data_IF_830816651949
#
_entry.id   IF_830816651949
#
_cell.length_a   1.000
_cell.length_b   1.000
_cell.length_c   1.000
_cell.angle_alpha   90.00
_cell.angle_beta   90.00
_cell.angle_gamma   90.00
#
_symmetry.space_group_name_H-M   'P 1'
#
loop_
_entity.id
_entity.type
_entity.pdbx_description
1 polymer ?
#
# COMPACT_ATOMS: atom_id res chain seq x y z
N UNK A 1 -26.04 -7.91 1.08
CA UNK A 1 -26.53 -7.06 2.10
C UNK A 1 -27.54 -7.75 3.07
N UNK A 2 -28.26 -8.77 2.56
CA UNK A 2 -29.07 -9.51 3.29
C UNK A 2 -28.67 -10.22 4.51
N UNK A 3 -27.96 -10.24 4.74
CA UNK A 3 -27.04 -11.50 6.07
C UNK A 3 -27.08 -11.01 6.63
N UNK A 4 -26.78 -9.35 7.07
CA UNK A 4 -26.61 -8.76 8.30
C UNK A 4 -27.67 -7.61 8.67
N UNK A 5 -28.77 -7.96 8.62
CA UNK A 5 -29.98 -6.89 8.55
C UNK A 5 -29.74 -5.57 8.07
N UNK A 6 -29.11 -5.18 6.79
CA UNK A 6 -28.53 -3.92 6.45
C UNK A 6 -27.22 -3.50 7.53
N UNK A 7 -26.83 -4.00 8.34
CA UNK A 7 -25.90 -3.67 9.40
C UNK A 7 -24.53 -3.92 8.82
N UNK A 8 -23.16 -2.75 9.25
CA UNK A 8 -22.09 -3.19 8.51
C UNK A 8 -21.68 -4.90 9.38
N UNK A 9 -20.91 -5.78 9.20
CA UNK A 9 -20.74 -7.12 10.15
C UNK A 9 -19.41 -6.28 11.40
N UNK A 10 -20.06 -7.51 11.97
CA UNK A 10 -18.81 -7.14 13.33
C UNK A 10 -17.28 -6.24 12.82
N UNK A 11 -16.81 -5.73 13.61
CA UNK A 11 -15.34 -5.85 13.04
C UNK A 11 -14.40 -6.79 13.01
N UNK A 12 -13.54 -7.19 12.48
CA UNK A 12 -12.61 -8.22 12.39
C UNK A 12 -11.50 -7.89 13.41
N UNK A 13 -11.01 -8.91 14.43
CA UNK A 13 -9.82 -8.77 15.02
C UNK A 13 -9.00 -8.39 14.13
N UNK A 14 -7.90 -7.67 14.19
CA UNK A 14 -6.35 -7.16 13.50
C UNK A 14 -5.46 -8.40 13.12
N UNK A 15 -5.72 -9.19 14.30
CA UNK A 15 -4.61 -10.14 14.06
C UNK A 15 -5.05 -11.33 13.17
N UNK A 16 -6.65 -11.54 13.10
CA UNK A 16 -7.02 -12.82 11.88
C UNK A 16 -7.25 -11.96 11.23
N UNK A 17 -7.25 -10.91 10.90
CA UNK A 17 -7.30 -10.16 9.38
C UNK A 17 -6.10 -10.14 8.57
N UNK A 18 -4.86 -10.06 9.58
CA UNK A 18 -3.55 -10.21 9.24
C UNK A 18 -3.03 -11.60 8.55
N UNK A 19 -3.51 -12.48 9.55
CA UNK A 19 -3.66 -13.92 9.11
C UNK A 19 -4.17 -14.36 7.52
N UNK A 20 -6.05 -13.66 7.52
CA UNK A 20 -6.36 -14.33 6.35
C UNK A 20 -5.50 -13.45 4.79
N UNK A 21 -4.85 -12.49 5.30
CA UNK A 21 -4.58 -11.85 4.12
C UNK A 21 -2.80 -12.68 3.57
N UNK A 22 -2.22 -12.93 4.83
CA UNK A 22 -1.31 -14.12 4.19
C UNK A 22 -1.22 -15.23 3.90
N UNK A 23 -2.57 -15.88 3.70
CA UNK A 23 -3.14 -17.07 3.16
C UNK A 23 -3.29 -16.60 1.76
N UNK A 24 -4.02 -15.35 1.38
CA UNK A 24 -4.64 -15.20 0.45
C UNK A 24 -3.81 -14.17 -0.44
N UNK A 25 -2.26 -13.85 -0.12
CA UNK A 25 -1.17 -13.65 -0.58
C UNK A 25 0.00 -14.83 -0.71
N UNK A 26 0.02 -15.89 -0.06
CA UNK A 26 0.39 -17.27 -0.68
C UNK A 26 -0.17 -17.96 -1.28
N UNK A 27 -1.52 -17.98 -1.83
CA UNK A 27 -2.45 -18.39 -2.59
C UNK A 27 -2.45 -17.90 -3.63
N UNK A 28 -2.10 -16.56 -4.15
CA UNK A 28 -1.44 -15.53 -5.00
C UNK A 28 -0.04 -15.54 -5.25
N UNK A 29 0.48 -16.67 -5.07
CA UNK A 29 2.22 -16.89 -5.40
C UNK A 29 3.17 -15.69 -4.68
N UNK A 30 2.45 -14.60 -3.72
CA UNK A 30 3.30 -13.77 -3.69
C UNK A 30 4.45 -14.44 -2.89
N UNK A 31 5.77 -15.21 -3.52
CA UNK A 31 6.56 -15.65 -2.36
C UNK A 31 7.49 -15.62 -2.77
N UNK A 32 8.33 -14.31 -3.58
CA UNK A 32 9.63 -13.66 -3.88
C UNK A 32 10.31 -13.47 -2.00
N UNK A 33 11.70 -14.30 -1.77
CA UNK A 33 12.52 -14.21 -0.72
C UNK A 33 12.73 -12.67 -0.42
N UNK A 34 12.67 -12.04 0.44
CA UNK A 34 12.69 -10.51 0.94
C UNK A 34 13.85 -10.99 2.32
N UNK A 35 14.77 -9.98 2.43
CA UNK A 35 15.39 -10.00 3.89
C UNK A 35 14.63 -8.89 5.07
N UNK A 36 14.48 -9.46 5.43
CA UNK A 36 13.48 -8.59 6.77
C UNK A 36 14.41 -8.53 8.11
N UNK A 37 13.85 -7.41 8.82
CA UNK A 37 14.91 -7.18 10.18
C UNK A 37 14.12 -7.54 11.15
N UNK A 38 14.42 -8.59 12.39
CA UNK A 38 13.11 -8.95 13.00
C UNK A 38 13.51 -8.76 14.45
N UNK A 39 12.96 -8.49 15.37
CA UNK A 39 13.34 -8.45 16.78
C UNK A 39 13.10 -9.60 17.51
N UNK A 40 14.23 -10.12 17.87
CA UNK A 40 14.24 -11.50 18.88
C UNK A 40 14.88 -11.63 19.86
N UNK A 41 13.38 -11.22 20.66
CA UNK A 41 14.20 -10.67 22.33
C UNK A 41 14.62 -9.20 22.19
N UNK A 42 16.13 -9.27 22.65
CA UNK A 42 17.03 -8.04 22.62
C UNK A 42 17.83 -7.76 21.95
N UNK A 43 17.91 -8.58 20.68
CA UNK A 43 18.48 -8.20 19.03
C UNK A 43 17.77 -8.49 18.24
N UNK A 44 18.09 -7.66 16.89
CA UNK A 44 17.72 -7.29 16.22
C UNK A 44 18.39 -8.75 14.97
N UNK A 45 17.64 -9.32 14.31
CA UNK A 45 17.68 -10.32 13.18
C UNK A 45 17.27 -10.50 12.08
N UNK A 46 18.34 -10.11 10.69
CA UNK A 46 17.64 -10.52 9.32
C UNK A 46 17.25 -11.80 9.08
N UNK A 47 16.68 -11.84 8.52
CA UNK A 47 15.90 -13.13 8.36
C UNK A 47 15.37 -13.26 6.62
N UNK A 48 15.94 -14.67 6.22
CA UNK A 48 15.30 -14.81 4.66
C UNK A 48 13.85 -15.19 4.97
N UNK A 49 13.03 -14.88 4.66
CA UNK A 49 11.31 -15.28 4.76
C UNK A 49 10.81 -14.48 3.22
N UNK A 50 9.66 -15.61 2.71
CA UNK A 50 9.18 -15.62 1.52
C UNK A 50 8.12 -14.04 1.81
N UNK A 51 7.85 -13.49 1.02
CA UNK A 51 7.01 -12.52 0.69
C UNK A 51 5.38 -11.85 1.65
N UNK A 52 4.85 -13.04 1.57
CA UNK A 52 3.45 -13.40 1.81
C UNK A 52 3.56 -13.66 3.12
N UNK A 53 4.85 -14.46 4.13
CA UNK A 53 4.88 -14.11 5.28
C UNK A 53 4.44 -13.20 6.57
N UNK A 54 5.11 -12.17 5.55
CA UNK A 54 5.21 -10.86 6.07
C UNK A 54 4.03 -9.69 5.97
N UNK A 55 2.94 -10.06 4.88
CA UNK A 55 2.18 -9.15 4.92
C UNK A 55 1.68 -8.72 6.01
N UNK A 56 0.69 -7.60 5.94
CA UNK A 56 0.16 -7.26 7.02
C UNK A 56 -1.12 -5.87 6.34
N UNK A 57 -2.04 -5.78 7.34
CA UNK A 57 -2.81 -4.51 6.43
C UNK A 57 -1.77 -3.13 6.40
N UNK A 58 -1.23 -2.60 7.12
CA UNK A 58 -0.55 -1.37 7.04
C UNK A 58 0.35 -1.34 5.40
N UNK A 59 1.18 -2.92 5.14
CA UNK A 59 2.30 -2.89 3.79
C UNK A 59 0.75 -2.57 2.57
N UNK A 60 -0.59 -3.62 2.73
CA UNK A 60 -1.61 -3.11 1.66
C UNK A 60 -2.08 -1.73 1.90
N UNK A 61 -2.15 -1.12 2.37
CA UNK A 61 -2.89 0.43 2.53
C UNK A 61 -1.67 1.35 2.03
N UNK A 62 -0.11 1.04 1.83
CA UNK A 62 0.75 1.77 1.69
C UNK A 62 1.44 1.32 0.02
N UNK A 63 0.97 -0.16 -0.55
CA UNK A 63 0.54 -0.51 -1.81
C UNK A 63 0.11 0.02 -2.29
N UNK A 64 -1.26 0.24 -2.13
CA UNK A 64 -2.27 0.96 -2.24
C UNK A 64 -2.10 2.33 -3.18
N UNK A 65 -1.27 3.21 -1.89
CA UNK A 65 -0.89 4.48 -1.84
C UNK A 65 -0.18 5.06 -3.04
N UNK A 66 1.06 3.83 -3.07
CA UNK A 66 2.38 4.07 -3.85
C UNK A 66 1.40 3.59 -5.54
N UNK A 67 1.26 2.46 -5.43
CA UNK A 67 0.51 2.22 -7.04
C UNK A 67 -0.59 2.84 -8.05
N UNK A 68 -1.30 3.30 -7.09
CA UNK A 68 -2.01 4.54 -7.69
C UNK A 68 -1.84 6.49 -7.43
N UNK A 69 -0.58 6.02 -6.75
CA UNK A 69 -0.12 7.71 -6.77
C UNK A 69 0.35 8.17 -8.43
N UNK A 70 -0.02 9.05 -9.24
CA UNK A 70 0.33 9.50 -10.11
C UNK A 70 -0.76 9.02 -10.92
N UNK A 71 -1.73 8.16 -10.78
CA UNK A 71 -3.00 7.84 -11.50
C UNK A 71 -4.62 8.02 -10.81
N UNK A 72 -4.41 8.03 -9.45
CA UNK A 72 -5.93 8.88 -8.74
C UNK A 72 -5.37 10.40 -8.48
N UNK A 73 -6.10 11.42 -8.50
CA UNK A 73 -5.94 12.41 -7.79
C UNK A 73 -5.72 12.30 -6.56
N UNK A 74 -4.53 13.15 -6.08
CA UNK A 74 -4.00 13.15 -4.88
C UNK A 74 -4.80 13.38 -3.30
N UNK A 75 -5.89 14.26 -4.07
CA UNK A 75 -6.45 14.37 -2.72
C UNK A 75 -7.45 13.16 -1.88
N UNK A 76 -7.96 12.24 -3.35
CA UNK A 76 -8.85 11.24 -3.52
C UNK A 76 -8.10 10.04 -2.32
N UNK A 77 -6.41 10.15 -3.12
CA UNK A 77 -5.50 8.97 -1.98
C UNK A 77 -5.55 9.46 -0.74
N UNK A 78 -5.33 10.28 -0.49
CA UNK A 78 -5.13 10.82 1.07
C UNK A 78 -6.24 11.00 1.79
N UNK A 79 -7.30 11.04 1.58
CA UNK A 79 -8.97 10.78 2.00
C UNK A 79 -9.30 9.59 2.00
N UNK A 80 -9.13 8.74 1.34
CA UNK A 80 -8.56 7.21 1.47
C UNK A 80 -7.77 6.34 2.18
N UNK A 81 -7.10 7.33 2.55
CA UNK A 81 -5.74 6.61 3.67
C UNK A 81 -5.45 7.40 4.78
N UNK A 82 -6.42 8.56 4.95
CA UNK A 82 -6.40 8.99 5.82
C UNK A 82 -5.28 10.23 6.47
N UNK A 83 -4.50 10.87 5.40
CA UNK A 83 -3.24 11.53 5.64
C UNK A 83 -3.89 12.71 5.01
N UNK A 84 -4.30 14.12 6.70
CA UNK A 84 -4.53 15.20 6.79
C UNK A 84 -3.47 16.23 5.80
N UNK A 85 -1.98 16.08 5.39
CA UNK A 85 -1.37 16.76 4.35
C UNK A 85 -0.87 16.49 3.27
N UNK A 86 -0.55 16.82 2.15
CA UNK A 86 0.47 16.25 1.08
C UNK A 86 1.67 15.58 1.91
N UNK A 87 2.63 16.60 2.80
CA UNK A 87 3.77 16.14 3.58
C UNK A 87 3.71 14.78 4.20
N UNK A 88 2.76 14.63 4.54
CA UNK A 88 2.50 13.04 5.38
C UNK A 88 2.16 11.97 4.40
N UNK A 89 1.86 12.37 3.36
CA UNK A 89 1.32 11.35 2.37
C UNK A 89 2.42 11.00 1.63
N UNK A 90 3.37 12.13 1.19
CA UNK A 90 4.36 11.93 -0.06
C UNK A 90 5.72 11.34 1.01
N UNK A 91 5.92 11.36 2.38
CA UNK A 91 6.34 10.46 2.84
C UNK A 91 6.40 9.17 3.42
N UNK A 92 5.10 9.00 3.41
CA UNK A 92 4.47 7.86 3.34
C UNK A 92 4.56 7.00 2.06
N UNK A 93 3.67 7.08 1.54
CA UNK A 93 4.30 6.52 -0.04
C UNK A 93 5.80 6.47 -0.34
N UNK A 94 6.59 7.16 0.36
CA UNK A 94 8.17 7.31 0.03
C UNK A 94 8.68 6.97 -1.47
N UNK A 95 7.58 8.66 -2.76
CA UNK A 95 8.24 8.04 -3.61
C UNK A 95 9.94 8.25 -4.05
N UNK A 96 10.14 7.00 -4.48
CA UNK A 96 11.26 6.99 -5.26
C UNK A 96 11.40 8.47 -6.07
N UNK A 97 12.40 9.53 -6.57
CA UNK A 97 12.18 10.39 -7.34
C UNK A 97 11.72 10.60 -8.35
N UNK A 98 11.70 9.35 -9.37
CA UNK A 98 11.63 9.16 -10.61
C UNK A 98 10.30 9.40 -10.87
N UNK A 99 9.03 8.61 -9.88
CA UNK A 99 7.67 8.90 -10.18
C UNK A 99 7.65 10.19 -10.34
N UNK A 100 7.96 10.84 -10.06
CA UNK A 100 8.00 12.37 -9.63
C UNK A 100 7.94 13.29 -11.34
N UNK A 101 9.20 12.92 -11.93
CA UNK A 101 10.18 13.03 -13.04
C UNK A 101 9.08 12.52 -14.23
N UNK A 102 8.52 11.36 -14.08
CA UNK A 102 7.53 10.57 -15.40
C UNK A 102 6.86 11.37 -15.10
N UNK A 103 5.61 11.72 -14.02
CA UNK A 103 4.42 12.50 -14.48
C UNK A 103 4.66 13.87 -14.86
N UNK A 104 5.48 14.35 -14.31
CA UNK A 104 5.62 15.55 -14.67
C UNK A 104 6.15 16.10 -16.37
N UNK A 105 6.74 14.73 -17.37
CA UNK A 105 6.67 14.73 -18.35
C UNK A 105 5.19 14.47 -18.90
N UNK A 106 4.62 13.24 -18.48
CA UNK A 106 3.22 13.01 -19.14
C UNK A 106 2.49 14.46 -19.38
N UNK A 107 2.36 14.95 -17.93
CA UNK A 107 1.64 16.18 -18.23
C UNK A 107 2.06 17.48 -19.53
N UNK A 108 3.62 17.64 -19.16
CA UNK A 108 3.94 18.34 -20.26
C UNK A 108 3.58 18.06 -21.57
N UNK A 109 3.58 16.14 -22.12
CA UNK A 109 3.08 15.63 -23.37
C UNK A 109 1.81 15.75 -23.59
N UNK A 110 0.81 16.13 -22.30
CA UNK A 110 -0.20 15.58 -22.46
C UNK A 110 -1.34 17.35 -23.25
N UNK A 111 -0.35 18.71 -22.12
CA UNK A 111 -0.71 20.05 -22.43
C UNK A 111 -0.26 20.36 -24.16
N UNK A 112 0.92 19.70 -24.55
CA UNK A 112 1.87 20.07 -26.24
C UNK A 112 0.64 19.22 -27.19
N UNK A 113 -0.07 18.22 -26.59
CA UNK A 113 -1.02 17.30 -26.83
C UNK A 113 -2.32 17.75 -27.92
N UNK A 114 -3.01 18.63 -26.37
CA UNK A 114 -3.85 19.33 -26.39
C UNK A 114 -4.38 20.68 -26.80
N UNK A 115 -2.64 21.24 -26.85
CA UNK A 115 -2.29 22.87 -27.75
C UNK A 115 -2.10 22.76 -29.00
N UNK A 116 -2.17 21.76 -29.90
CA UNK A 116 -1.98 21.57 -31.19
C UNK A 116 -3.84 21.25 -31.79
#
# INVERSE_FOLDING_TARGET
MARYGNTFPQPLDPYIYNEQIKKVAALARINTPVKIRKRIGFRCKELDMEKWQNITSHIGRRSFASNFYGKIPTPLLMQATGHSTEQMFLNYINPVNHARVISLGNYFEKIYAEGA
#
